data_IF_738534851168
#
_entry.id   IF_738534851168
#
_cell.length_a   1.000
_cell.length_b   1.000
_cell.length_c   1.000
_cell.angle_alpha   90.00
_cell.angle_beta   90.00
_cell.angle_gamma   90.00
#
_symmetry.space_group_name_H-M   'P 1'
#
loop_
_entity.id
_entity.type
_entity.pdbx_description
1 polymer ?
#
# COMPACT_ATOMS: atom_id res chain seq x y z
N UNK A 1 -6.67 3.07 7.00
CA UNK A 1 -6.71 3.43 8.08
C UNK A 1 -5.25 3.79 8.38
N UNK A 2 -4.92 4.98 9.43
CA UNK A 2 -3.61 4.92 10.13
C UNK A 2 -3.42 3.57 10.79
N UNK A 3 -4.16 3.39 11.71
CA UNK A 3 -3.72 2.49 12.81
C UNK A 3 -4.95 1.13 12.75
N UNK A 4 -4.75 -0.20 12.75
CA UNK A 4 -5.01 -1.23 12.67
C UNK A 4 -4.74 -2.32 14.54
N UNK A 5 -5.35 -3.73 13.63
CA UNK A 5 -4.92 -4.65 14.95
C UNK A 5 -3.87 -4.76 14.39
N UNK A 6 -2.37 -4.75 15.24
CA UNK A 6 -1.20 -5.08 15.10
C UNK A 6 -1.38 -6.41 14.22
N UNK A 7 0.32 -6.36 13.41
CA UNK A 7 0.62 -7.23 12.50
C UNK A 7 -0.42 -7.98 11.68
N UNK A 8 -1.77 -7.00 11.08
CA UNK A 8 -2.90 -7.17 10.33
C UNK A 8 -2.70 -6.79 8.85
N UNK A 9 -3.22 -7.17 7.43
CA UNK A 9 -3.82 -6.66 6.41
C UNK A 9 -4.81 -6.64 5.96
N UNK A 10 -5.35 -5.44 5.28
CA UNK A 10 -6.85 -5.44 4.82
C UNK A 10 -6.56 -4.61 3.52
N UNK A 11 -7.46 -5.32 3.13
CA UNK A 11 -7.99 -4.89 1.48
C UNK A 11 -9.20 -4.02 1.61
N UNK A 12 -8.72 -3.05 0.57
CA UNK A 12 -9.51 -2.29 0.67
C UNK A 12 -10.82 -2.55 -0.75
N UNK A 13 -11.73 -2.61 -1.02
CA UNK A 13 -12.01 -2.94 -2.22
C UNK A 13 -12.92 -1.50 -2.92
N UNK A 14 -12.69 -1.85 -4.40
CA UNK A 14 -13.44 -1.39 -5.03
C UNK A 14 -15.40 -1.46 -5.02
N UNK A 15 -16.27 -1.15 -5.61
CA UNK A 15 -17.44 -1.09 -5.82
C UNK A 15 -17.28 -2.17 -6.30
N UNK A 16 -16.85 -3.09 -7.46
CA UNK A 16 -17.04 -3.75 -7.93
C UNK A 16 -16.31 -4.94 -7.73
N UNK A 17 -15.92 -5.08 -6.45
CA UNK A 17 -15.23 -6.12 -5.43
C UNK A 17 -13.38 -6.16 -5.83
N UNK A 18 -12.90 -5.34 -6.68
CA UNK A 18 -11.72 -5.62 -6.88
C UNK A 18 -10.81 -4.98 -5.61
N UNK A 19 -9.37 -5.73 -5.07
CA UNK A 19 -8.73 -4.76 -4.23
C UNK A 19 -7.91 -3.38 -4.87
N UNK A 20 -7.96 -2.56 -4.56
CA UNK A 20 -7.38 -1.64 -4.73
C UNK A 20 -5.93 -0.96 -4.08
N UNK A 21 -6.60 -1.66 -2.63
CA UNK A 21 -5.31 -1.15 -1.92
C UNK A 21 -4.86 -2.24 -0.92
N UNK A 22 -4.42 -2.77 -0.72
CA UNK A 22 -3.63 -3.42 0.83
C UNK A 22 -2.56 -3.02 1.65
N UNK A 23 -2.93 -3.09 2.56
CA UNK A 23 -2.24 -1.92 3.78
C UNK A 23 -1.47 -3.28 4.83
N UNK A 24 -0.82 -2.62 5.20
CA UNK A 24 0.23 -3.44 6.27
C UNK A 24 0.35 -3.11 7.44
N UNK A 25 0.19 -3.39 8.54
CA UNK A 25 0.44 -3.02 10.12
C UNK A 25 1.19 -3.72 10.50
N UNK A 26 2.55 -3.20 11.43
CA UNK A 26 3.35 -3.73 11.98
C UNK A 26 2.57 -3.84 13.48
N UNK A 27 3.73 -4.71 14.31
CA UNK A 27 3.42 -4.92 15.95
C UNK A 27 3.04 -3.89 16.55
N UNK A 28 2.69 -2.74 16.28
CA UNK A 28 1.97 -1.72 17.14
C UNK A 28 0.93 -1.53 16.46
N UNK A 29 0.60 -2.23 14.94
CA UNK A 29 -0.73 -1.32 14.90
C UNK A 29 -0.71 -0.59 14.01
N UNK A 30 0.62 0.14 13.32
CA UNK A 30 0.81 1.27 12.73
C UNK A 30 1.00 0.85 10.97
N UNK A 31 0.47 1.30 10.23
CA UNK A 31 0.28 1.02 9.01
C UNK A 31 1.95 1.55 8.43
N UNK A 32 2.42 0.77 7.55
CA UNK A 32 3.86 0.55 7.20
C UNK A 32 4.13 0.27 5.78
N UNK A 33 3.35 -0.06 5.33
CA UNK A 33 3.51 -0.30 4.00
C UNK A 33 1.80 -0.44 3.30
N UNK A 34 1.78 0.07 2.33
CA UNK A 34 0.54 -0.38 1.54
C UNK A 34 1.01 -0.51 -0.61
N UNK A 35 0.28 -1.42 -0.92
CA UNK A 35 0.46 -2.04 -1.98
C UNK A 35 -0.87 -1.44 -2.90
N UNK A 36 -1.02 -0.87 -3.70
CA UNK A 36 -1.77 0.14 -4.73
C UNK A 36 -1.97 -0.58 -6.19
N UNK A 37 -2.88 -1.10 -6.94
CA UNK A 37 -3.38 -1.95 -7.62
C UNK A 37 -3.48 -1.25 -9.18
N UNK A 38 -3.59 0.79 -8.79
CA UNK A 38 -4.03 1.40 -9.59
C UNK A 38 -2.84 2.73 -9.65
N UNK A 39 -3.14 3.40 -10.68
CA UNK A 39 -2.63 4.80 -10.57
C UNK A 39 -3.10 6.08 -10.12
N UNK A 40 -4.75 5.67 -9.12
CA UNK A 40 -5.30 6.79 -8.70
C UNK A 40 -5.80 7.53 -9.54
N UNK A 41 -5.91 7.18 -11.03
CA UNK A 41 -6.05 8.03 -12.06
C UNK A 41 -5.45 8.97 -12.48
N UNK A 42 -3.85 9.36 -11.88
CA UNK A 42 -2.96 9.90 -12.56
C UNK A 42 -1.54 8.82 -12.77
N UNK A 43 -1.85 8.42 -13.76
CA UNK A 43 -0.67 7.86 -14.57
C UNK A 43 0.61 8.19 -15.02
N UNK A 44 0.94 10.05 -14.98
CA UNK A 44 2.05 10.21 -14.97
C UNK A 44 2.61 10.47 -13.42
N UNK A 45 1.93 10.53 -12.34
CA UNK A 45 2.67 10.83 -11.41
C UNK A 45 2.74 8.94 -10.58
N UNK A 46 1.96 8.29 -11.19
CA UNK A 46 2.32 6.68 -11.16
C UNK A 46 3.11 5.89 -12.30
N UNK A 47 4.02 5.91 -12.90
CA UNK A 47 4.68 5.54 -14.14
C UNK A 47 5.01 4.11 -13.72
N UNK A 48 4.64 3.28 -12.90
CA UNK A 48 4.94 1.64 -12.20
C UNK A 48 3.98 1.07 -12.56
N UNK A 49 3.88 -0.43 -12.97
CA UNK A 49 4.02 -1.39 -13.50
C UNK A 49 2.91 -1.55 -14.99
N UNK A 50 1.94 -2.10 -15.34
CA UNK A 50 1.22 -2.11 -16.26
C UNK A 50 -0.10 -1.41 -15.67
N UNK A 51 -0.23 -1.01 -14.59
CA UNK A 51 -1.50 -0.46 -14.07
C UNK A 51 -1.29 0.73 -13.03
N UNK A 52 0.00 0.76 -13.09
CA UNK A 52 0.28 2.20 -12.08
C UNK A 52 0.49 1.92 -10.65
N UNK A 53 0.46 -0.11 -10.42
CA UNK A 53 1.13 -0.38 -8.90
C UNK A 53 1.97 -0.18 -8.71
N UNK A 54 2.32 0.17 -7.23
CA UNK A 54 3.08 0.73 -6.32
C UNK A 54 2.79 0.38 -5.17
N UNK A 55 4.19 0.65 -4.01
CA UNK A 55 4.11 0.86 -2.91
C UNK A 55 4.50 2.10 -2.21
N UNK A 56 3.50 2.31 -1.44
CA UNK A 56 3.50 3.40 -0.53
C UNK A 56 4.29 2.76 1.12
N UNK A 57 4.75 3.48 1.34
CA UNK A 57 6.05 3.26 2.27
C UNK A 57 5.87 4.17 3.68
N UNK A 58 5.29 4.00 4.78
CA UNK A 58 5.07 4.91 5.73
C UNK A 58 6.06 5.22 6.90
N UNK A 59 6.52 5.87 7.09
CA UNK A 59 7.53 6.33 8.06
C UNK A 59 6.35 7.16 9.49
N UNK A 60 6.26 7.06 10.38
CA UNK A 60 6.00 7.74 11.50
C UNK A 60 6.93 8.63 12.63
N UNK A 61 6.87 9.16 13.23
CA UNK A 61 7.37 9.73 14.44
C UNK A 61 6.54 9.18 15.36
N UNK A 62 7.71 9.17 16.77
CA UNK A 62 6.92 8.20 17.87
C UNK A 62 5.45 8.78 18.53
N UNK A 63 5.34 10.54 18.32
CA UNK A 63 4.54 11.11 18.34
C UNK A 63 3.27 10.46 17.65
N UNK A 64 3.03 9.37 16.97
CA UNK A 64 2.34 8.89 15.55
C UNK A 64 2.18 10.25 14.21
N UNK A 65 2.75 11.53 14.11
CA UNK A 65 2.38 11.88 13.16
C UNK A 65 3.27 11.14 11.82
N UNK A 66 2.50 11.81 11.02
CA UNK A 66 3.40 10.78 9.66
C UNK A 66 4.71 11.94 9.43
N UNK A 67 5.96 11.24 9.45
CA UNK A 67 7.07 11.60 8.92
C UNK A 67 7.15 12.13 7.52
N UNK A 68 7.24 10.59 6.66
CA UNK A 68 7.29 10.81 5.33
C UNK A 68 6.37 9.74 4.74
N UNK A 69 6.22 9.21 3.41
CA UNK A 69 5.45 9.05 2.37
C UNK A 69 6.89 8.58 1.79
N UNK A 70 7.23 7.26 1.17
CA UNK A 70 8.35 6.86 0.12
C UNK A 70 7.32 6.14 -1.14
N UNK A 71 7.32 6.60 -1.89
CA UNK A 71 6.38 6.19 -3.56
C UNK A 71 7.21 5.03 -4.55
N UNK A 72 7.50 3.94 -4.60
CA UNK A 72 8.49 3.34 -5.78
C UNK A 72 7.37 2.08 -6.19
N UNK A 73 8.05 1.61 -7.09
CA UNK A 73 7.79 0.18 -7.73
C UNK A 73 7.49 -1.26 -6.70
N UNK A 74 7.10 -2.09 -7.11
CA UNK A 74 7.24 -2.90 -6.41
C UNK A 74 8.32 -4.00 -6.84
N UNK A 75 9.02 -4.23 -5.82
CA UNK A 75 9.62 -5.62 -5.68
C UNK A 75 9.65 -6.86 -6.46
N UNK A 76 10.20 -7.74 -7.24
CA UNK A 76 9.19 -8.89 -7.63
C UNK A 76 8.69 -10.06 -6.80
N UNK A 77 9.66 -9.65 -5.72
CA UNK A 77 9.17 -10.59 -4.19
C UNK A 77 7.75 -9.79 -3.76
N UNK A 78 7.71 -8.74 -3.76
CA UNK A 78 6.39 -7.95 -3.63
C UNK A 78 5.41 -8.12 -4.48
N UNK A 79 6.01 -8.63 -5.42
CA UNK A 79 4.78 -9.01 -6.44
C UNK A 79 4.17 -9.84 -6.92
N UNK A 80 4.98 -11.01 -6.23
CA UNK A 80 5.11 -12.71 -6.15
C UNK A 80 4.00 -12.65 -4.91
N UNK A 81 4.29 -11.82 -3.88
CA UNK A 81 3.93 -12.35 -2.36
C UNK A 81 1.97 -11.90 -2.71
N UNK A 82 1.81 -10.69 -3.78
CA UNK A 82 0.51 -9.84 -3.46
C UNK A 82 0.09 -10.33 -5.14
N UNK A 83 0.26 -11.35 -5.80
CA UNK A 83 -0.15 -11.80 -7.14
C UNK A 83 -1.89 -12.08 -7.48
N UNK A 84 -2.57 -12.27 -6.29
CA UNK A 84 -3.50 -12.89 -5.75
C UNK A 84 -4.62 -11.27 -6.06
N UNK A 85 -3.68 -10.09 -5.39
CA UNK A 85 -4.28 -8.85 -5.96
C UNK A 85 -4.11 -8.01 -6.97
N UNK A 86 -2.26 -8.42 -7.83
CA UNK A 86 -2.41 -7.40 -8.61
C UNK A 86 -2.29 -7.86 -9.75
#
# INVERSE_FOLDING_TARGET
>A
PKQATPNSVIDKKSNDGKVVDRSFYNALGMKYKAIHTTDHGNRKQHPYGEYGEHVDEFTWFDNGNLDSIDHRELTDKERRENNDIL
#
